data_IF_294375949063
#
_entry.id   IF_294375949063
#
_cell.length_a   1.000
_cell.length_b   1.000
_cell.length_c   1.000
_cell.angle_alpha   90.00
_cell.angle_beta   90.00
_cell.angle_gamma   90.00
#
_symmetry.space_group_name_H-M   'P 1'
#
loop_
_entity.id
_entity.type
_entity.pdbx_description
1 polymer ?
#
# COMPACT_ATOMS: atom_id res chain seq x y z
N UNK A 1 13.28 6.11 -13.02
CA UNK A 1 12.35 5.49 -12.07
C UNK A 1 12.70 5.69 -10.68
N UNK A 2 11.42 5.79 -9.90
CA UNK A 2 11.35 6.10 -8.69
C UNK A 2 10.80 5.09 -7.86
N UNK A 3 11.74 4.60 -7.02
CA UNK A 3 11.69 3.97 -5.56
C UNK A 3 11.67 4.15 -4.58
N UNK A 4 10.68 4.10 -3.81
CA UNK A 4 10.33 4.19 -2.23
C UNK A 4 10.15 3.44 -1.40
N UNK A 5 10.86 3.17 -0.14
CA UNK A 5 10.17 2.68 0.68
C UNK A 5 9.25 3.30 1.83
N UNK A 6 8.00 2.82 1.77
CA UNK A 6 6.85 3.41 2.32
C UNK A 6 6.72 2.29 3.91
N UNK A 7 6.74 3.05 4.99
CA UNK A 7 6.28 2.85 6.27
C UNK A 7 4.72 2.84 5.99
N UNK A 8 4.41 1.88 6.45
CA UNK A 8 2.72 1.64 6.64
C UNK A 8 2.25 1.63 8.25
N UNK A 9 1.87 2.19 8.92
CA UNK A 9 1.07 1.74 10.04
C UNK A 9 -0.21 0.97 10.30
N UNK A 10 -0.39 0.39 12.09
CA UNK A 10 -1.41 -0.40 11.83
C UNK A 10 -2.37 -0.28 11.33
N UNK A 11 -3.22 1.01 11.24
CA UNK A 11 -4.28 1.38 10.99
C UNK A 11 -4.59 1.45 9.22
N UNK A 12 -3.75 1.50 9.01
CA UNK A 12 -3.35 1.39 7.15
C UNK A 12 -2.74 0.43 6.89
N UNK A 13 -2.49 -0.53 7.38
CA UNK A 13 -2.58 -1.79 7.14
C UNK A 13 -3.02 -2.94 7.49
N UNK A 14 -3.16 -4.29 7.85
CA UNK A 14 -4.07 -5.44 8.39
C UNK A 14 -4.82 -4.95 9.51
N UNK A 15 -3.99 -4.23 10.44
CA UNK A 15 -4.90 -3.91 11.96
C UNK A 15 -4.89 -5.02 13.04
N UNK A 16 -6.00 -5.07 13.78
CA UNK A 16 -5.85 -6.05 14.66
C UNK A 16 -6.11 -7.56 14.36
N UNK A 17 -6.69 -7.99 13.25
CA UNK A 17 -6.74 -9.27 12.79
C UNK A 17 -5.28 -9.85 12.20
N UNK A 18 -4.46 -9.13 11.43
CA UNK A 18 -3.12 -9.57 10.17
C UNK A 18 -4.18 -10.30 9.25
N UNK A 19 -3.12 -10.84 8.91
CA UNK A 19 -3.12 -11.52 7.36
C UNK A 19 -1.86 -12.75 6.93
N UNK A 20 -2.32 -14.08 7.17
CA UNK A 20 -1.17 -15.29 6.44
C UNK A 20 -0.21 -14.79 7.86
N UNK A 21 1.22 -14.37 7.09
CA UNK A 21 2.44 -14.54 7.92
C UNK A 21 2.39 -12.89 8.57
N UNK A 22 1.81 -11.73 8.50
CA UNK A 22 1.79 -10.68 9.03
C UNK A 22 0.75 -10.82 10.42
N UNK A 23 1.59 -10.59 11.45
CA UNK A 23 0.64 -10.30 12.84
C UNK A 23 -0.20 -9.55 12.75
N UNK A 24 -0.79 -9.74 13.96
CA UNK A 24 -1.86 -8.81 14.29
C UNK A 24 -1.00 -7.30 14.72
N UNK A 25 -1.51 -6.04 14.54
CA UNK A 25 -1.22 -4.79 14.67
C UNK A 25 0.12 -4.80 14.51
N UNK A 26 1.06 -5.08 13.48
CA UNK A 26 1.99 -4.96 12.55
C UNK A 26 2.22 -3.44 12.12
N UNK A 27 3.20 -2.67 11.77
CA UNK A 27 3.91 -2.10 11.04
C UNK A 27 4.48 -2.51 9.65
N UNK A 28 4.37 -1.72 8.63
CA UNK A 28 4.55 -2.82 7.53
C UNK A 28 5.82 -1.69 6.74
N UNK A 29 6.86 -2.34 6.25
CA UNK A 29 7.51 -1.87 5.46
C UNK A 29 7.30 -2.20 3.98
N UNK A 30 7.06 -1.33 3.09
CA UNK A 30 6.84 -1.61 1.20
C UNK A 30 7.96 -1.14 0.53
N UNK A 31 8.70 -1.86 0.02
CA UNK A 31 9.44 -1.14 -0.77
C UNK A 31 8.97 -1.69 -2.54
N UNK A 32 8.40 -0.16 -2.99
CA UNK A 32 7.75 0.19 -4.39
C UNK A 32 8.48 1.01 -5.43
N UNK A 33 8.30 0.33 -6.24
CA UNK A 33 8.73 0.79 -7.85
C UNK A 33 7.51 1.48 -8.75
N UNK A 34 7.24 2.77 -8.87
CA UNK A 34 6.62 3.42 -10.04
C UNK A 34 6.96 3.00 -11.08
N UNK A 35 5.93 2.15 -11.67
CA UNK A 35 6.60 1.83 -13.31
C UNK A 35 5.51 3.02 -14.18
N UNK A 36 4.33 3.29 -14.31
CA UNK A 36 3.23 4.11 -14.79
C UNK A 36 2.06 4.55 -13.91
N UNK A 37 1.19 5.62 -14.26
CA UNK A 37 0.36 5.95 -13.67
C UNK A 37 -0.48 6.26 -15.16
N UNK A 38 -1.86 5.10 -15.03
CA UNK A 38 -2.53 5.35 -15.99
C UNK A 38 -3.90 5.92 -15.74
N UNK A 39 -4.19 6.98 -16.57
CA UNK A 39 -5.47 7.67 -16.52
C UNK A 39 -6.71 6.66 -16.97
N UNK A 40 -7.88 6.91 -16.08
CA UNK A 40 -8.80 6.20 -15.99
C UNK A 40 -9.60 7.08 -17.36
N UNK A 41 -10.30 6.50 -18.66
CA UNK A 41 -10.73 6.87 -19.76
C UNK A 41 -11.74 7.59 -19.01
N UNK A 42 -13.06 7.38 -18.13
CA UNK A 42 -13.83 7.80 -17.29
C UNK A 42 -13.58 8.90 -16.35
N UNK A 43 -12.50 9.15 -15.68
CA UNK A 43 -12.36 10.51 -15.12
C UNK A 43 -12.76 10.29 -13.71
N UNK A 44 -12.69 11.13 -12.54
CA UNK A 44 -12.78 11.18 -11.31
C UNK A 44 -14.32 10.69 -11.35
N UNK A 45 -15.30 11.47 -12.31
CA UNK A 45 -16.40 11.76 -11.70
C UNK A 45 -18.09 10.57 -12.94
N UNK A 46 -17.22 10.13 -13.30
CA UNK A 46 -18.27 8.83 -13.80
C UNK A 46 -18.10 7.61 -13.17
#
# INVERSE_FOLDING_TARGET
FMQRLLIVPTELAYGSKGVQEVPPNATIGLDLELLAIKQSPFGPLL
#
